data_IF_194937673185
#
_entry.id   IF_194937673185
#
_cell.length_a   1.000
_cell.length_b   1.000
_cell.length_c   1.000
_cell.angle_alpha   90.00
_cell.angle_beta   90.00
_cell.angle_gamma   90.00
#
_symmetry.space_group_name_H-M   'P 1'
#
loop_
_entity.id
_entity.type
_entity.pdbx_description
1 polymer ?
#
# COMPACT_ATOMS: atom_id res chain seq x y z
N UNK A 1 -6.56 -7.22 -20.23
CA UNK A 1 -5.19 -7.88 -20.56
C UNK A 1 -4.79 -6.35 -21.16
N UNK A 2 -4.26 -5.30 -19.82
CA UNK A 2 -3.26 -4.30 -19.98
C UNK A 2 -2.19 -4.86 -19.72
N UNK A 3 -1.36 -4.79 -20.90
CA UNK A 3 -0.12 -5.42 -20.76
C UNK A 3 0.73 -3.91 -20.62
N UNK A 4 1.16 -3.40 -19.05
CA UNK A 4 1.64 -2.56 -18.86
C UNK A 4 3.38 -2.67 -19.33
N UNK A 5 3.55 -1.43 -20.01
CA UNK A 5 4.72 -1.78 -20.68
C UNK A 5 5.60 -1.04 -19.48
N UNK A 6 6.68 -1.44 -19.65
CA UNK A 6 8.13 -1.51 -18.34
C UNK A 6 8.10 0.07 -18.66
N UNK A 7 7.81 1.23 -19.64
CA UNK A 7 7.87 2.53 -19.57
C UNK A 7 6.74 2.70 -18.38
N UNK A 8 5.71 2.43 -18.33
CA UNK A 8 4.28 2.61 -17.73
C UNK A 8 4.60 2.54 -16.30
N UNK A 9 5.60 1.77 -15.87
CA UNK A 9 6.24 1.20 -14.35
C UNK A 9 7.38 2.11 -14.24
N UNK A 10 8.01 3.28 -14.96
CA UNK A 10 8.83 3.50 -15.07
C UNK A 10 8.90 5.14 -13.96
N UNK A 11 9.59 5.12 -13.07
CA UNK A 11 9.24 6.03 -11.36
C UNK A 11 8.07 5.79 -10.85
N UNK A 12 7.45 4.16 -10.99
CA UNK A 12 6.30 4.07 -9.97
C UNK A 12 7.11 2.81 -9.09
N UNK A 13 8.12 2.44 -9.73
CA UNK A 13 8.73 1.36 -8.90
C UNK A 13 10.40 1.82 -8.09
N UNK A 14 10.25 1.58 -6.70
CA UNK A 14 10.83 2.55 -5.73
C UNK A 14 11.79 0.97 -5.83
N UNK A 15 13.26 0.81 -7.18
CA UNK A 15 13.82 0.03 -7.29
C UNK A 15 15.05 -0.09 -6.32
N UNK A 16 14.95 0.72 -5.28
CA UNK A 16 15.87 0.81 -4.06
C UNK A 16 15.59 0.30 -2.44
N UNK A 17 14.38 -0.33 -2.29
CA UNK A 17 13.89 -1.33 -1.96
C UNK A 17 13.92 -2.65 -2.05
N UNK A 18 14.33 -3.05 -3.12
CA UNK A 18 14.48 -4.83 -3.63
C UNK A 18 12.69 -5.07 -3.56
N UNK A 19 13.17 -6.58 -3.90
CA UNK A 19 12.06 -7.33 -3.95
C UNK A 19 12.17 -8.19 -2.74
N UNK A 20 10.72 -8.02 -1.94
CA UNK A 20 9.65 -8.25 -0.91
C UNK A 20 9.68 -10.10 -0.97
N UNK A 21 9.94 -10.70 -0.05
CA UNK A 21 9.86 -12.09 -0.30
C UNK A 21 8.83 -12.43 0.24
N UNK A 22 7.61 -11.82 0.72
CA UNK A 22 6.09 -11.55 0.63
C UNK A 22 5.87 -10.10 1.44
N UNK A 23 4.15 -9.76 1.20
CA UNK A 23 3.96 -8.59 1.78
C UNK A 23 4.06 -8.40 3.48
N UNK A 24 3.80 -7.03 4.01
CA UNK A 24 3.96 -7.27 5.78
C UNK A 24 2.88 -8.12 6.05
N UNK A 25 3.03 -8.81 6.95
CA UNK A 25 2.42 -9.93 7.61
C UNK A 25 1.08 -9.53 8.50
N UNK A 26 0.45 -9.52 9.01
CA UNK A 26 -0.21 -8.86 10.01
C UNK A 26 -2.30 -8.46 9.88
N UNK A 27 -2.99 -8.30 10.57
CA UNK A 27 -4.04 -7.46 10.69
C UNK A 27 -3.13 -6.32 11.33
N UNK A 28 -4.11 -5.38 11.31
CA UNK A 28 -3.63 -3.88 11.57
C UNK A 28 -4.91 -2.76 11.93
N UNK A 29 -5.02 -2.59 12.70
CA UNK A 29 -6.13 -1.56 13.06
C UNK A 29 -5.72 0.21 13.33
N UNK A 30 -6.85 0.69 13.86
CA UNK A 30 -6.20 2.21 14.13
C UNK A 30 -5.46 1.82 15.81
N UNK A 31 -5.82 1.08 16.65
CA UNK A 31 -4.73 1.51 17.66
C UNK A 31 -3.36 0.94 17.40
N UNK A 32 -3.31 0.32 16.68
CA UNK A 32 -1.77 -0.16 15.57
C UNK A 32 -0.75 0.99 15.14
N UNK A 33 -1.55 2.21 14.88
CA UNK A 33 -1.43 3.28 14.72
C UNK A 33 0.01 3.65 14.21
N UNK A 34 0.94 3.78 15.02
CA UNK A 34 2.62 4.12 14.35
C UNK A 34 2.90 2.95 13.82
N UNK A 35 2.91 1.34 13.83
CA UNK A 35 3.31 0.47 13.34
C UNK A 35 2.58 0.45 11.76
N UNK A 36 1.41 0.75 11.99
CA UNK A 36 0.45 0.47 10.74
C UNK A 36 1.08 1.67 9.92
N UNK A 37 1.09 2.84 10.07
CA UNK A 37 2.27 3.79 9.48
C UNK A 37 3.18 3.58 8.73
N UNK A 38 4.08 2.63 10.04
CA UNK A 38 5.27 2.46 9.15
C UNK A 38 5.70 1.53 8.37
N UNK A 39 4.64 0.50 8.51
CA UNK A 39 4.37 -0.39 6.80
C UNK A 39 3.46 -0.28 5.94
N UNK A 40 3.14 1.11 5.97
CA UNK A 40 2.51 1.99 4.69
C UNK A 40 3.54 2.35 3.79
N UNK A 41 5.05 2.66 4.16
CA UNK A 41 6.20 2.67 3.18
C UNK A 41 6.43 1.67 2.35
N UNK A 42 5.49 0.55 2.46
CA UNK A 42 6.27 -0.70 1.55
C UNK A 42 4.99 -1.16 0.25
N UNK A 43 3.71 -0.14 0.31
CA UNK A 43 2.71 -0.03 -0.68
C UNK A 43 3.76 -0.08 -2.03
N UNK A 44 2.81 -0.76 -3.33
CA UNK A 44 3.61 -0.26 -3.75
C UNK A 44 5.12 -1.33 -4.55
N UNK A 45 6.14 -1.77 -3.09
CA UNK A 45 7.10 -2.40 -3.35
C UNK A 45 6.81 -3.64 -4.21
N UNK A 46 7.70 -4.54 -4.83
CA UNK A 46 8.06 -5.17 -5.45
C UNK A 46 7.62 -6.60 -4.43
N UNK A 47 6.87 -7.48 -4.55
CA UNK A 47 7.20 -8.46 -3.94
C UNK A 47 6.83 -10.05 -4.48
N UNK A 48 6.87 -11.21 -4.22
CA UNK A 48 6.72 -12.34 -4.45
C UNK A 48 5.36 -13.19 -4.24
N UNK A 49 4.65 -13.81 -4.88
CA UNK A 49 3.45 -14.25 -4.79
C UNK A 49 3.85 -15.62 -3.85
N UNK A 50 2.85 -15.67 -2.69
CA UNK A 50 3.51 -16.84 -1.71
C UNK A 50 2.85 -18.05 -2.58
N UNK A 51 2.27 -17.81 -3.18
CA UNK A 51 1.53 -19.33 -3.93
C UNK A 51 2.10 -19.58 -5.39
N UNK A 52 2.95 -18.45 -5.81
CA UNK A 52 4.26 -18.76 -6.92
C UNK A 52 5.13 -18.05 -7.07
N UNK A 53 6.29 -18.65 -6.33
CA UNK A 53 7.22 -17.87 -6.44
C UNK A 53 8.16 -17.00 -7.35
N UNK A 54 7.59 -17.80 -8.67
CA UNK A 54 8.42 -17.04 -9.67
C UNK A 54 7.32 -16.13 -10.06
N UNK A 55 6.48 -15.36 -9.55
CA UNK A 55 5.61 -14.23 -10.23
C UNK A 55 5.42 -13.44 -9.27
N UNK A 56 6.36 -11.96 -9.75
CA UNK A 56 6.32 -10.92 -8.96
C UNK A 56 4.87 -9.78 -8.92
N UNK A 57 4.49 -8.98 -7.97
CA UNK A 57 3.36 -8.55 -8.13
C UNK A 57 3.91 -6.92 -6.89
N UNK A 58 3.36 -6.43 -6.46
CA UNK A 58 2.99 -5.57 -5.56
C UNK A 58 2.44 -5.74 -4.52
N UNK A 59 3.13 -4.95 -3.24
CA UNK A 59 2.21 -4.99 -1.68
C UNK A 59 1.16 -3.60 -2.45
N UNK A 60 -0.20 -4.14 -1.99
CA UNK A 60 -1.28 -3.44 -2.09
C UNK A 60 -1.67 -3.43 -0.40
N UNK A 61 -2.84 -2.07 -0.34
CA UNK A 61 -3.20 -1.92 1.15
C UNK A 61 -4.58 -1.76 0.62
N UNK A 62 -5.31 -2.61 1.75
CA UNK A 62 -6.23 -3.04 1.79
C UNK A 62 -7.33 -2.93 3.37
N UNK A 63 -8.53 -2.50 3.27
CA UNK A 63 -9.73 -2.89 4.20
C UNK A 63 -10.38 -4.16 4.05
N UNK A 64 -10.16 -4.97 4.93
CA UNK A 64 -10.53 -6.31 5.53
C UNK A 64 -12.05 -6.73 6.07
N UNK A 65 -12.42 -5.35 5.83
CA UNK A 65 -14.01 -5.22 7.48
C UNK A 65 -13.47 -4.59 8.44
N UNK A 66 -14.45 -4.14 9.44
CA UNK A 66 -14.56 -4.27 10.71
C UNK A 66 -13.22 -3.20 11.03
N UNK A 67 -12.50 -2.24 10.33
CA UNK A 67 -11.68 -1.11 10.56
C UNK A 67 -9.98 -2.23 10.67
N UNK A 68 -10.42 -3.49 10.27
CA UNK A 68 -8.84 -3.74 10.09
C UNK A 68 -8.49 -3.98 8.42
N UNK A 69 -6.92 -3.22 8.86
CA UNK A 69 -6.37 -2.77 7.48
C UNK A 69 -5.61 -4.50 7.51
N UNK A 70 -4.55 -4.43 6.25
CA UNK A 70 -3.28 -5.52 5.50
C UNK A 70 -3.09 -5.22 4.45
N UNK A 71 -1.67 -5.83 4.36
CA UNK A 71 -0.81 -5.39 3.20
C UNK A 71 -1.35 -6.67 2.44
N UNK A 72 -1.32 -6.50 0.81
CA UNK A 72 -1.38 -7.84 -0.16
C UNK A 72 -0.74 -7.84 -0.75
N UNK A 73 -0.77 -8.88 -1.58
CA UNK A 73 -0.06 -9.39 -2.92
C UNK A 73 -1.33 -9.17 -4.34
N UNK A 74 -0.70 -7.84 -5.22
CA UNK A 74 -1.54 -7.87 -6.51
C UNK A 74 -0.33 -8.23 -7.39
N UNK A 75 -1.21 -8.92 -8.98
CA UNK A 75 -0.68 -8.86 -9.65
C UNK A 75 -0.36 -7.76 -10.52
N UNK A 76 -1.33 -6.50 -10.30
CA UNK A 76 -1.84 -5.31 -11.33
C UNK A 76 -1.34 -4.35 -10.32
N UNK A 77 -0.60 -3.62 -10.87
CA UNK A 77 -0.28 -1.93 -10.28
C UNK A 77 -0.89 -0.72 -10.15
N UNK A 78 -2.28 -0.66 -11.27
CA UNK A 78 -3.10 0.41 -10.50
C UNK A 78 -4.12 -0.43 -10.32
N UNK A 79 -4.38 -1.60 -10.14
CA UNK A 79 -5.31 -2.26 -9.10
C UNK A 79 -5.04 -2.05 -7.50
N UNK A 80 -3.14 -2.58 -7.37
CA UNK A 80 -2.63 -2.25 -6.06
C UNK A 80 -2.63 -0.62 -5.61
N UNK A 81 -2.62 0.03 -6.84
CA UNK A 81 -2.57 1.44 -6.77
C UNK A 81 -3.67 2.07 -6.17
N UNK A 82 -4.53 1.61 -6.57
CA UNK A 82 -6.09 2.45 -6.35
C UNK A 82 -6.26 2.19 -5.12
N UNK A 83 -6.49 0.57 -4.94
CA UNK A 83 -7.03 0.19 -3.69
C UNK A 83 -6.30 0.79 -2.85
N UNK A 84 -5.10 0.83 -2.41
CA UNK A 84 -4.29 1.48 -1.65
C UNK A 84 -4.72 3.16 -1.40
N UNK A 85 -5.18 3.58 -2.44
CA UNK A 85 -5.04 5.06 -2.62
C UNK A 85 -6.53 5.42 -1.50
N UNK A 86 -7.47 4.32 -1.73
CA UNK A 86 -9.38 4.25 -1.98
C UNK A 86 -8.99 3.90 -0.07
N UNK A 87 -8.38 3.16 0.36
CA UNK A 87 -7.80 2.96 1.96
C UNK A 87 -6.99 3.71 2.62
N UNK A 88 -6.15 4.25 2.04
CA UNK A 88 -5.14 5.86 2.94
C UNK A 88 -6.09 6.53 3.41
N UNK A 89 -7.39 6.56 2.18
CA UNK A 89 -8.23 8.23 2.44
C UNK A 89 -8.73 7.76 3.34
N UNK A 90 -9.78 6.41 3.83
CA UNK A 90 -10.15 5.53 5.08
C UNK A 90 -9.61 5.76 6.23
N UNK A 91 -8.39 5.18 6.34
CA UNK A 91 -6.88 5.51 6.99
C UNK A 91 -7.16 6.46 7.73
N UNK A 92 -6.56 7.63 7.01
CA UNK A 92 -6.38 9.32 7.46
C UNK A 92 -7.94 9.79 7.94
N UNK A 93 -8.91 9.30 7.72
CA UNK A 93 -9.98 9.82 7.89
C UNK A 93 -10.13 9.23 9.66
N UNK A 94 -10.11 7.76 9.85
CA UNK A 94 -9.80 7.05 10.92
C UNK A 94 -9.11 7.66 12.07
N UNK A 95 -7.71 7.99 11.45
CA UNK A 95 -7.26 8.74 12.62
C UNK A 95 -7.44 10.07 12.99
N UNK A 96 -8.13 10.76 12.32
CA UNK A 96 -8.99 11.82 12.92
C UNK A 96 -10.28 11.93 13.62
N UNK A 97 -11.12 10.90 13.32
CA UNK A 97 -11.73 10.26 14.44
C UNK A 97 -11.33 9.78 15.60
N UNK A 98 -10.39 9.51 15.40
CA UNK A 98 -9.62 9.02 16.48
C UNK A 98 -9.08 9.77 17.48
N UNK A 99 -8.46 10.82 17.20
CA UNK A 99 -7.47 12.26 17.66
C UNK A 99 -6.37 11.64 17.78
N UNK A 100 -6.08 11.25 16.11
CA UNK A 100 -4.48 10.60 15.94
C UNK A 100 -4.15 11.30 15.05
N UNK A 101 -4.38 13.09 15.17
CA UNK A 101 -3.74 13.63 14.12
C UNK A 101 -2.49 14.05 13.52
N UNK A 102 -1.30 13.25 14.06
CA UNK A 102 -0.52 13.29 13.60
C UNK A 102 -0.16 11.95 12.32
N UNK A 103 -0.70 10.42 13.10
CA UNK A 103 -1.03 10.20 12.03
C UNK A 103 -1.51 10.09 10.66
N UNK A 104 -2.85 10.74 10.90
CA UNK A 104 -3.12 10.77 9.83
C UNK A 104 -2.54 11.79 9.05
N UNK A 105 -1.35 12.94 9.11
CA UNK A 105 -1.11 13.43 8.54
C UNK A 105 0.28 13.20 7.83
N UNK A 106 0.76 11.64 8.32
CA UNK A 106 1.41 11.00 7.70
C UNK A 106 1.09 10.47 6.63
N UNK A 107 -0.47 9.48 6.93
CA UNK A 107 -0.79 8.83 5.93
C UNK A 107 -1.27 9.52 5.33
N UNK A 108 -1.57 11.32 4.90
CA UNK A 108 -2.14 11.86 4.08
C UNK A 108 -0.70 12.52 3.64
N UNK A 109 -0.05 12.52 3.55
CA UNK A 109 1.33 12.60 2.83
C UNK A 109 1.83 11.97 1.93
N UNK A 110 1.63 10.41 2.63
CA UNK A 110 1.53 9.12 1.42
C UNK A 110 0.88 9.55 0.35
N UNK A 111 -0.50 9.50 0.99
CA UNK A 111 -1.50 9.43 -0.27
C UNK A 111 -1.16 10.69 -1.50
N UNK A 112 -0.69 11.93 -0.92
CA UNK A 112 -0.22 12.46 -1.65
C UNK A 112 0.66 12.15 -2.43
N UNK A 113 1.63 11.61 -2.45
CA UNK A 113 2.97 11.27 -2.85
C UNK A 113 2.66 9.92 -4.22
N UNK A 114 1.86 9.08 -3.16
CA UNK A 114 1.44 8.09 -4.11
C UNK A 114 0.08 8.63 -5.42
N UNK A 115 -0.43 9.54 -5.52
CA UNK A 115 -1.71 10.38 -6.09
C UNK A 115 -1.03 10.30 -7.50
N UNK A 116 0.34 10.88 -7.05
CA UNK A 116 1.26 11.56 -8.23
C UNK A 116 1.76 10.56 -9.43
N UNK A 117 1.66 9.52 -8.97
CA UNK A 117 1.58 7.80 -9.62
C UNK A 117 0.51 7.98 -10.51
N UNK A 118 -0.79 8.21 -10.20
CA UNK A 118 -1.75 8.04 -11.17
C UNK A 118 -1.87 9.12 -12.49
N UNK A 119 -1.25 10.08 -11.95
CA UNK A 119 -1.30 11.36 -13.11
C UNK A 119 -0.25 11.19 -14.08
#
# INVERSE_FOLDING_TARGET
DKFFSILELFGKIDTEKGILDNPPSGVFTIEDGQNLVDNLTWILCLCKSKKERKRLGFVAFEESGNGNYRFTFNQDCFDALDSSLYTLLQLADGFEDAGKEQLAKQTGKLYGKLLKLVE
#
